data_IF_147622542612
#
_entry.id   IF_147622542612
#
_cell.length_a   1.000
_cell.length_b   1.000
_cell.length_c   1.000
_cell.angle_alpha   90.00
_cell.angle_beta   90.00
_cell.angle_gamma   90.00
#
_symmetry.space_group_name_H-M   'P 1'
#
loop_
_entity.id
_entity.type
_entity.pdbx_description
1 polymer ?
#
# COMPACT_ATOMS: atom_id res chain seq x y z
N UNK A 1 -7.20 7.83 -3.94
CA UNK A 1 -7.44 8.99 -2.74
C UNK A 1 -8.14 8.50 -1.80
N UNK A 2 -8.31 8.51 -0.28
CA UNK A 2 -9.37 8.62 0.33
C UNK A 2 -10.43 9.81 -0.10
N UNK A 3 -11.77 9.84 -0.60
CA UNK A 3 -12.91 10.94 -0.76
C UNK A 3 -12.49 11.41 0.66
N UNK A 4 -11.86 12.73 0.17
CA UNK A 4 -11.83 14.35 1.30
C UNK A 4 -13.50 14.47 1.64
N UNK A 5 -14.27 13.81 2.37
CA UNK A 5 -15.23 14.34 3.20
C UNK A 5 -14.81 16.47 2.95
N UNK A 6 -16.31 16.81 2.29
CA UNK A 6 -15.88 18.19 2.48
C UNK A 6 -15.70 19.29 3.40
N UNK A 7 -15.78 18.31 4.94
CA UNK A 7 -16.36 18.76 5.99
C UNK A 7 -14.38 18.96 6.63
N UNK A 8 -13.55 18.51 6.35
CA UNK A 8 -12.29 18.90 6.77
C UNK A 8 -11.74 20.35 6.36
N UNK A 9 -10.71 20.92 7.19
CA UNK A 9 -10.35 22.76 6.80
C UNK A 9 -9.15 22.01 5.49
N UNK A 10 -9.53 22.71 4.45
CA UNK A 10 -8.27 22.36 3.94
C UNK A 10 -7.08 22.30 4.11
N UNK A 11 -6.58 21.30 4.54
CA UNK A 11 -5.22 21.44 4.97
C UNK A 11 -4.53 21.14 3.33
N UNK A 12 -3.57 21.33 3.36
CA UNK A 12 -2.91 21.81 1.63
C UNK A 12 -2.78 20.61 1.47
N UNK A 13 -2.58 20.22 0.11
CA UNK A 13 -2.91 18.70 -0.46
C UNK A 13 -1.57 18.36 -0.43
N UNK A 14 0.11 19.17 -0.10
CA UNK A 14 1.15 18.63 0.25
C UNK A 14 1.13 17.51 1.58
N UNK A 15 0.40 18.06 2.16
CA UNK A 15 0.06 17.40 3.72
C UNK A 15 0.32 15.70 3.96
N UNK A 16 -0.82 15.63 2.84
CA UNK A 16 -1.80 14.14 2.64
C UNK A 16 -0.58 13.60 1.95
N UNK A 17 0.26 13.99 0.76
CA UNK A 17 0.85 13.31 0.22
C UNK A 17 1.97 13.01 0.65
N UNK A 18 2.45 13.92 2.12
CA UNK A 18 3.93 13.61 2.59
C UNK A 18 3.21 12.12 3.67
N UNK A 19 2.07 11.83 3.86
CA UNK A 19 0.91 10.66 4.64
C UNK A 19 1.17 9.41 3.89
N UNK A 20 1.52 9.54 2.85
CA UNK A 20 1.25 8.66 1.51
C UNK A 20 2.95 7.69 2.08
N UNK A 21 3.75 8.26 2.68
CA UNK A 21 5.50 7.77 2.67
C UNK A 21 5.73 8.11 4.39
N UNK A 22 6.22 7.25 4.91
CA UNK A 22 5.95 7.29 6.52
C UNK A 22 7.55 7.79 6.86
N UNK A 23 8.93 7.83 6.28
CA UNK A 23 9.42 8.26 5.92
C UNK A 23 9.89 9.69 5.13
N UNK A 24 8.82 10.40 5.09
CA UNK A 24 8.69 11.43 5.16
C UNK A 24 7.83 12.77 5.99
N UNK A 25 6.98 11.99 7.34
CA UNK A 25 6.48 12.76 7.88
C UNK A 25 7.71 13.20 8.67
N UNK A 26 8.61 12.67 9.15
CA UNK A 26 9.60 13.43 9.97
C UNK A 26 9.57 15.05 9.66
N UNK A 27 9.61 15.53 8.19
CA UNK A 27 9.68 16.65 7.66
C UNK A 27 8.18 17.80 7.48
N UNK A 28 7.33 16.63 8.23
CA UNK A 28 6.16 17.49 9.04
C UNK A 28 6.63 17.98 10.14
N UNK A 29 7.47 18.22 10.96
CA UNK A 29 7.58 18.29 12.04
C UNK A 29 8.38 19.79 12.59
N UNK A 30 8.16 20.39 11.11
CA UNK A 30 8.52 22.25 11.42
C UNK A 30 7.18 22.73 12.38
N UNK A 31 7.87 24.16 12.93
CA UNK A 31 7.18 24.74 13.56
C UNK A 31 6.15 25.42 12.76
N UNK A 32 6.44 26.12 11.73
CA UNK A 32 5.17 25.84 10.20
C UNK A 32 4.07 25.27 10.38
N UNK A 33 4.57 23.54 10.18
CA UNK A 33 3.37 23.08 10.07
C UNK A 33 2.85 22.21 11.05
N UNK A 34 3.03 22.60 12.94
CA UNK A 34 2.69 22.53 13.77
C UNK A 34 1.69 23.87 14.46
N UNK A 35 1.59 25.11 13.64
CA UNK A 35 0.91 25.89 13.91
C UNK A 35 -0.01 25.96 12.79
N UNK A 36 -0.14 25.59 12.16
CA UNK A 36 -1.03 25.00 10.55
C UNK A 36 -1.96 24.07 11.57
N UNK A 37 -1.36 22.65 11.67
CA UNK A 37 -2.68 21.95 11.99
C UNK A 37 -3.11 22.47 13.79
N UNK A 38 -2.54 23.01 14.36
CA UNK A 38 -3.22 23.72 15.49
C UNK A 38 -4.44 24.57 15.24
N UNK A 39 -3.94 24.78 14.00
CA UNK A 39 -5.06 25.89 13.62
C UNK A 39 -6.06 25.67 13.20
N UNK A 40 -5.67 24.33 12.19
CA UNK A 40 -6.96 23.75 11.39
C UNK A 40 -7.58 23.17 12.31
N UNK A 41 -7.08 22.37 13.22
CA UNK A 41 -7.87 21.54 14.42
C UNK A 41 -9.23 22.73 15.29
N UNK A 42 -8.50 23.80 15.45
CA UNK A 42 -9.55 25.12 16.24
C UNK A 42 -10.82 25.41 14.79
N UNK A 43 -10.53 24.89 13.76
CA UNK A 43 -11.48 25.19 13.06
C UNK A 43 -11.79 24.16 12.22
N UNK A 44 -12.09 23.07 12.45
CA UNK A 44 -12.48 21.99 12.15
C UNK A 44 -13.96 21.44 12.38
N UNK A 45 -14.75 21.28 11.50
CA UNK A 45 -15.62 19.85 11.54
C UNK A 45 -15.68 18.92 13.00
N UNK A 46 -14.25 17.96 11.99
CA UNK A 46 -13.71 17.19 12.96
C UNK A 46 -12.89 17.55 13.92
N UNK A 47 -12.40 17.98 15.05
CA UNK A 47 -11.07 18.43 15.25
C UNK A 47 -10.47 17.38 15.57
N UNK A 48 -11.31 16.50 15.95
CA UNK A 48 -10.42 14.81 16.77
C UNK A 48 -9.43 14.19 15.31
N UNK A 49 -10.09 14.69 14.50
CA UNK A 49 -9.52 14.18 12.96
C UNK A 49 -7.96 14.32 12.92
N UNK A 50 -8.08 16.06 13.03
CA UNK A 50 -6.93 17.11 13.15
C UNK A 50 -6.25 17.01 13.96
N UNK A 51 -6.72 16.62 15.43
CA UNK A 51 -5.75 15.80 16.22
C UNK A 51 -4.76 14.66 16.42
N UNK A 52 -5.69 13.94 15.85
CA UNK A 52 -4.90 12.80 15.49
C UNK A 52 -3.98 12.63 14.55
N UNK A 53 -3.75 13.25 13.52
CA UNK A 53 -2.86 13.95 12.83
C UNK A 53 -1.94 14.59 13.17
N UNK A 54 -2.16 15.27 14.00
CA UNK A 54 -1.03 16.38 15.01
C UNK A 54 -0.22 15.78 15.61
N UNK A 55 -1.13 14.50 16.48
CA UNK A 55 -0.30 13.40 17.17
C UNK A 55 0.75 12.98 16.57
N UNK A 56 0.14 12.16 15.34
CA UNK A 56 0.96 11.26 14.72
C UNK A 56 2.34 12.13 13.78
N UNK A 57 2.10 13.28 13.44
CA UNK A 57 3.15 14.05 13.35
C UNK A 57 4.04 14.79 14.62
N UNK A 58 3.70 15.26 15.23
CA UNK A 58 4.47 15.41 16.81
C UNK A 58 5.09 14.18 17.53
N UNK A 59 4.61 13.10 17.46
CA UNK A 59 5.11 12.15 18.66
C UNK A 59 6.17 10.73 17.52
N UNK A 60 5.99 11.50 16.19
CA UNK A 60 6.95 10.78 14.80
C UNK A 60 6.42 9.18 15.25
N UNK A 61 5.20 9.18 15.43
CA UNK A 61 4.56 8.02 14.69
C UNK A 61 4.30 7.30 13.57
N UNK A 62 5.14 8.07 12.75
CA UNK A 62 4.77 7.67 10.97
C UNK A 62 5.08 5.77 10.63
N UNK A 63 6.31 5.49 11.43
CA UNK A 63 6.48 4.11 11.02
C UNK A 63 5.18 3.34 12.30
N UNK A 64 5.07 3.63 13.18
CA UNK A 64 4.09 2.39 13.69
C UNK A 64 2.45 2.52 12.87
N UNK A 65 2.13 3.62 11.95
CA UNK A 65 0.86 3.68 11.64
C UNK A 65 1.30 3.31 9.90
N UNK A 66 2.62 3.21 9.96
CA UNK A 66 2.99 2.10 8.47
C UNK A 66 2.58 0.86 8.80
N UNK A 67 3.69 0.49 9.60
CA UNK A 67 3.06 -0.93 10.46
C UNK A 67 1.55 -1.23 10.50
N UNK A 68 0.80 -0.77 11.00
CA UNK A 68 -0.83 -0.89 11.11
C UNK A 68 -1.55 -0.83 9.84
N UNK A 69 -1.03 0.08 8.97
CA UNK A 69 -1.81 -0.24 7.69
C UNK A 69 -0.81 -1.19 6.94
N UNK A 70 0.19 -2.13 7.15
CA UNK A 70 0.66 -3.23 6.35
C UNK A 70 0.23 -4.62 6.66
N UNK A 71 -0.31 -4.82 8.53
CA UNK A 71 -1.30 -5.45 9.38
C UNK A 71 -2.76 -5.90 8.23
N UNK A 72 -3.00 -4.53 8.17
CA UNK A 72 -4.23 -4.43 7.65
C UNK A 72 -4.47 -5.12 6.37
N UNK A 73 -3.44 -4.55 5.40
CA UNK A 73 -3.33 -5.01 3.97
C UNK A 73 -2.90 -6.60 3.81
N UNK A 74 -2.28 -7.02 4.87
CA UNK A 74 -1.78 -8.37 4.85
C UNK A 74 -3.05 -9.51 5.42
N UNK A 75 -3.95 -8.61 6.20
CA UNK A 75 -5.38 -9.69 6.56
C UNK A 75 -6.15 -9.21 5.87
N UNK A 76 -6.20 -7.99 4.91
CA UNK A 76 -7.48 -8.29 3.68
C UNK A 76 -6.36 -8.94 2.46
N UNK A 77 -5.72 -9.84 2.47
CA UNK A 77 -5.59 -10.44 1.70
C UNK A 77 -5.80 -11.93 1.93
N UNK A 78 -6.51 -12.23 3.02
CA UNK A 78 -6.94 -13.35 3.16
C UNK A 78 -8.65 -13.12 4.29
N UNK A 79 -8.38 -12.06 4.49
CA UNK A 79 -10.09 -11.68 5.18
C UNK A 79 -10.62 -10.79 4.36
N UNK A 80 -11.78 -10.80 4.45
CA UNK A 80 -13.14 -10.23 4.09
C UNK A 80 -13.17 -8.45 4.58
N UNK A 81 -12.79 -8.26 5.99
CA UNK A 81 -12.76 -7.54 6.79
C UNK A 81 -11.34 -7.79 7.64
N UNK A 82 -10.70 -6.66 8.10
CA UNK A 82 -9.91 -6.20 9.14
C UNK A 82 -10.19 -5.12 9.92
N UNK A 83 -9.25 -5.08 10.91
CA UNK A 83 -9.69 -3.87 11.87
C UNK A 83 -8.19 -3.22 11.85
N UNK A 84 -7.71 -1.59 11.32
CA UNK A 84 -6.83 -0.86 11.55
C UNK A 84 -6.67 -0.74 12.94
N UNK A 85 -5.48 -0.90 13.92
CA UNK A 85 -5.54 -0.79 15.03
C UNK A 85 -4.23 0.23 15.03
N UNK A 86 -4.47 1.57 15.68
CA UNK A 86 -2.94 2.14 15.90
C UNK A 86 -3.17 2.62 17.80
N UNK A 87 -2.77 2.21 18.19
CA UNK A 87 -2.56 2.09 19.90
C UNK A 87 -1.22 2.53 20.58
N UNK A 88 -1.06 3.70 20.97
CA UNK A 88 0.03 3.88 21.60
C UNK A 88 -0.39 4.89 22.73
N UNK A 89 0.76 5.41 23.79
CA UNK A 89 0.70 6.39 25.16
C UNK A 89 -0.43 7.47 24.35
N UNK A 90 -0.23 8.02 24.06
CA UNK A 90 -0.52 9.32 23.22
C UNK A 90 -2.29 9.42 22.27
N UNK A 91 -2.55 8.32 21.13
CA UNK A 91 -3.47 8.48 20.41
C UNK A 91 -3.53 6.65 20.49
N UNK A 92 -5.07 6.68 20.20
CA UNK A 92 -6.04 5.14 20.06
C UNK A 92 -6.72 5.38 18.77
N UNK A 93 -6.12 5.10 17.68
CA UNK A 93 -7.19 5.12 16.12
C UNK A 93 -7.37 3.51 16.18
N UNK A 94 -9.09 3.44 15.80
CA UNK A 94 -9.49 1.74 15.67
C UNK A 94 -10.76 2.40 14.84
N UNK A 95 -10.43 1.58 13.29
CA UNK A 95 -11.37 1.53 12.27
C UNK A 95 -11.50 0.54 11.57
N UNK A 96 -12.48 -0.51 11.66
CA UNK A 96 -12.82 -1.77 10.65
C UNK A 96 -12.54 -1.19 8.93
N UNK A 97 -12.06 -2.08 8.38
CA UNK A 97 -12.20 -1.88 6.88
C UNK A 97 -12.37 -3.22 6.24
N UNK A 98 -13.34 -2.91 5.19
CA UNK A 98 -13.31 -4.02 4.33
C UNK A 98 -12.71 -4.13 3.14
N UNK A 99 -12.75 -5.79 2.66
CA UNK A 99 -12.02 -5.86 1.50
C UNK A 99 -12.29 -4.72 0.23
N UNK A 100 -13.37 -4.79 0.25
CA UNK A 100 -14.30 -3.85 -1.29
C UNK A 100 -14.17 -2.19 -0.61
N UNK A 101 -13.81 -2.09 0.53
CA UNK A 101 -13.33 -0.59 0.35
C UNK A 101 -11.93 -0.52 0.42
N UNK A 102 -11.08 -1.16 0.75
CA UNK A 102 -9.69 -1.08 0.81
C UNK A 102 -9.61 -1.46 -1.24
N UNK A 103 -10.22 -2.44 -2.17
CA UNK A 103 -10.46 -2.48 -3.17
C UNK A 103 -10.66 -1.12 -3.83
N UNK A 104 -11.29 -0.57 -3.43
CA UNK A 104 -11.96 0.85 -4.30
C UNK A 104 -11.14 1.56 -3.74
N UNK A 105 -10.36 1.74 -2.92
CA UNK A 105 -9.31 2.95 -2.64
C UNK A 105 -8.07 2.47 -3.46
N UNK A 106 -7.77 1.10 -3.97
CA UNK A 106 -6.25 0.91 -4.87
C UNK A 106 -7.15 0.68 -6.38
N UNK A 107 -8.25 0.84 -7.04
CA UNK A 107 -8.99 0.76 -7.75
C UNK A 107 -7.81 1.98 -9.21
N UNK A 108 -6.97 2.74 -9.03
CA UNK A 108 -6.78 4.19 -9.65
C UNK A 108 -5.02 2.91 -9.80
N UNK A 109 -4.13 2.24 -8.85
CA UNK A 109 -2.95 1.33 -8.82
C UNK A 109 -3.34 -0.16 -10.06
N UNK A 110 -4.47 -0.39 -9.86
CA UNK A 110 -5.16 -1.68 -9.84
C UNK A 110 -5.38 -1.18 -11.82
N UNK A 111 -5.70 -0.58 -12.38
CA UNK A 111 -6.02 0.24 -13.52
C UNK A 111 -4.51 0.15 -13.99
N UNK A 112 -3.88 1.38 -13.29
CA UNK A 112 -2.45 1.40 -13.57
C UNK A 112 -1.24 0.35 -14.07
N UNK A 113 -1.92 -1.20 -13.33
CA UNK A 113 -1.14 -2.03 -13.03
C UNK A 113 -1.59 -2.88 -14.45
N UNK A 114 -2.70 -2.93 -14.57
CA UNK A 114 -3.10 -3.55 -15.92
C UNK A 114 -3.15 -2.71 -16.91
N UNK A 115 -2.58 -1.49 -17.38
CA UNK A 115 -2.37 -0.76 -18.26
C UNK A 115 -0.68 -1.13 -19.10
N UNK A 116 -0.46 -1.05 -17.75
CA UNK A 116 1.43 -1.32 -17.89
C UNK A 116 1.54 -2.99 -18.62
N UNK A 117 0.79 -3.84 -18.14
CA UNK A 117 0.73 -5.05 -18.58
C UNK A 117 0.32 -5.11 -20.24
N UNK A 118 -0.64 -4.49 -20.49
CA UNK A 118 -1.74 -4.10 -21.99
C UNK A 118 0.01 -3.57 -22.80
N UNK A 119 0.63 -2.66 -22.08
CA UNK A 119 1.22 -1.78 -22.77
C UNK A 119 2.96 -2.62 -22.86
N UNK A 120 3.21 -3.40 -22.17
CA UNK A 120 4.38 -4.82 -21.92
C UNK A 120 4.06 -5.72 -23.29
N UNK A 121 3.15 -6.06 -23.52
CA UNK A 121 2.58 -7.57 -24.20
C UNK A 121 2.59 -6.68 -25.83
N UNK A 122 2.12 -5.11 -25.81
CA UNK A 122 1.65 -4.71 -27.01
C UNK A 122 3.39 -4.23 -27.55
N UNK A 123 4.59 -3.84 -26.76
CA UNK A 123 6.42 -3.84 -26.41
C UNK A 123 6.87 -4.96 -26.89
N UNK A 124 6.42 -6.37 -26.73
CA UNK A 124 6.86 -7.08 -26.83
C UNK A 124 6.63 -8.08 -28.11
N UNK A 125 5.40 -7.25 -29.07
CA UNK A 125 4.57 -7.86 -30.28
C UNK A 125 4.23 -9.20 -30.04
N UNK A 126 3.74 -9.76 -28.28
CA UNK A 126 3.21 -10.73 -28.14
C UNK A 126 1.93 -10.59 -27.55
N UNK A 127 0.78 -11.74 -27.80
CA UNK A 127 -0.24 -11.96 -27.11
C UNK A 127 -0.14 -12.57 -25.49
N UNK A 128 -1.47 -11.99 -24.68
CA UNK A 128 -0.97 -12.96 -23.84
C UNK A 128 -1.30 -14.55 -23.48
N UNK A 129 -2.15 -14.72 -24.54
CA UNK A 129 -2.04 -16.59 -24.48
C UNK A 129 -0.39 -17.08 -25.46
N UNK A 130 -0.18 -16.40 -25.75
CA UNK A 130 1.76 -16.96 -26.19
C UNK A 130 2.48 -16.68 -25.06
N UNK A 131 2.11 -15.99 -23.77
CA UNK A 131 2.93 -16.13 -22.19
C UNK A 131 3.18 -17.74 -21.84
N UNK A 132 4.01 -18.32 -21.71
CA UNK A 132 3.49 -19.55 -20.77
C UNK A 132 3.46 -19.74 -19.81
N UNK A 133 4.36 -18.52 -19.00
CA UNK A 133 4.28 -18.71 -17.47
C UNK A 133 4.05 -16.92 -16.97
N UNK A 134 3.57 -16.77 -15.78
CA UNK A 134 3.34 -16.09 -15.20
C UNK A 134 3.89 -15.62 -13.70
N UNK A 135 4.81 -15.06 -13.04
CA UNK A 135 5.56 -15.50 -11.94
C UNK A 135 4.92 -14.17 -10.76
N UNK A 136 4.03 -13.99 -9.97
CA UNK A 136 3.78 -13.12 -8.76
C UNK A 136 4.79 -13.59 -7.79
N UNK A 137 5.29 -12.23 -7.74
CA UNK A 137 6.09 -12.04 -6.50
C UNK A 137 6.09 -11.31 -5.67
N UNK A 138 6.58 -10.84 -4.21
CA UNK A 138 6.54 -9.97 -3.38
C UNK A 138 4.92 -9.39 -3.21
N UNK A 139 4.96 -8.98 -1.99
CA UNK A 139 3.86 -8.76 -0.96
C UNK A 139 2.26 -8.16 -1.77
N UNK A 140 2.46 -7.43 -2.25
CA UNK A 140 1.42 -7.30 -3.75
C UNK A 140 0.76 -7.80 -4.26
N UNK A 141 1.81 -9.09 -4.76
CA UNK A 141 0.73 -10.42 -5.11
C UNK A 141 0.14 -11.13 -4.34
N UNK A 142 -0.23 -10.89 -3.26
CA UNK A 142 -0.34 -11.58 -2.15
C UNK A 142 -2.76 -11.11 -2.47
N UNK A 143 -2.42 -9.69 -2.71
CA UNK A 143 -3.72 -8.45 -2.44
C UNK A 143 -4.86 -9.74 -3.62
N UNK A 144 -5.68 -10.27 -3.70
CA UNK A 144 -6.63 -10.59 -4.72
C UNK A 144 -7.51 -10.04 -5.61
N UNK A 145 -7.41 -8.84 -5.57
CA UNK A 145 -7.77 -7.77 -6.73
C UNK A 145 -6.37 -7.76 -7.82
N UNK A 146 -5.34 -8.04 -7.27
CA UNK A 146 -4.15 -8.44 -8.38
C UNK A 146 -3.93 -9.59 -8.65
N UNK A 147 -4.08 -10.66 -7.87
CA UNK A 147 -4.09 -11.36 -8.72
C UNK A 147 -5.38 -12.06 -9.86
N UNK A 148 -6.38 -11.37 -9.54
CA UNK A 148 -7.37 -11.49 -10.39
C UNK A 148 -6.99 -10.51 -11.77
N UNK A 149 -6.44 -9.62 -11.77
CA UNK A 149 -5.44 -8.87 -13.31
C UNK A 149 -4.83 -9.84 -13.91
N UNK A 150 -4.03 -10.49 -13.34
CA UNK A 150 -3.49 -11.64 -14.35
C UNK A 150 -4.25 -12.96 -14.34
N UNK A 151 -5.33 -12.97 -13.44
CA UNK A 151 -6.30 -14.51 -13.83
C UNK A 151 -6.44 -14.22 -14.85
N UNK A 152 -7.42 -12.94 -14.84
CA UNK A 152 -8.66 -12.43 -15.87
C UNK A 152 -7.85 -12.55 -17.13
N UNK A 153 -6.15 -12.11 -17.56
CA UNK A 153 -5.71 -11.90 -18.79
C UNK A 153 -5.10 -13.16 -19.45
N UNK A 154 -4.08 -14.07 -18.23
CA UNK A 154 -3.61 -15.18 -18.69
C UNK A 154 -4.30 -16.58 -18.14
N UNK A 155 -3.98 -17.75 -19.08
CA UNK A 155 -4.78 -18.58 -18.05
C UNK A 155 -4.62 -19.23 -16.65
N UNK A 156 -5.33 -19.69 -16.25
CA UNK A 156 -4.72 -19.88 -14.45
C UNK A 156 -3.79 -20.90 -14.15
N UNK A 157 -3.50 -21.99 -15.39
CA UNK A 157 -2.61 -22.97 -15.49
C UNK A 157 -1.17 -22.11 -15.51
N UNK A 158 -1.03 -21.01 -16.22
CA UNK A 158 0.20 -19.54 -16.73
C UNK A 158 0.41 -19.22 -15.22
N UNK A 159 -0.68 -18.84 -14.48
CA UNK A 159 0.22 -18.00 -13.42
C UNK A 159 0.61 -19.07 -11.97
N UNK A 160 1.46 -18.65 -11.84
CA UNK A 160 1.70 -19.21 -10.48
C UNK A 160 2.08 -18.12 -9.24
N UNK A 161 2.03 -17.92 -8.13
CA UNK A 161 2.59 -17.42 -7.09
C UNK A 161 3.75 -18.16 -6.52
N UNK A 162 5.01 -17.75 -6.52
CA UNK A 162 5.83 -18.43 -6.04
C UNK A 162 5.84 -17.67 -4.30
N UNK A 163 6.50 -18.48 -3.28
CA UNK A 163 7.00 -17.59 -2.44
C UNK A 163 7.37 -15.95 -2.23
N UNK A 164 6.60 -15.75 -2.33
CA UNK A 164 6.47 -13.61 -2.24
C UNK A 164 7.60 -13.13 -1.70
N UNK A 165 8.31 -14.24 -0.71
CA UNK A 165 8.96 -13.45 0.25
C UNK A 165 10.58 -14.05 0.55
N UNK A 166 10.51 -15.69 -0.64
CA UNK A 166 11.60 -15.86 -0.45
C UNK A 166 12.31 -16.22 -2.26
N UNK A 167 11.75 -15.96 -3.09
CA UNK A 167 11.91 -15.74 -4.20
C UNK A 167 13.36 -15.50 -4.67
N UNK A 168 13.66 -13.86 -4.33
CA UNK A 168 14.95 -13.57 -4.36
C UNK A 168 16.04 -14.70 -3.57
N UNK A 169 15.82 -14.78 -2.33
CA UNK A 169 17.02 -15.86 -1.96
C UNK A 169 17.25 -16.92 -2.16
N UNK A 170 16.07 -17.83 -3.27
CA UNK A 170 15.79 -18.83 -3.56
C UNK A 170 17.44 -18.54 -5.17
N UNK A 171 16.91 -17.63 -6.02
CA UNK A 171 17.48 -17.53 -7.15
C UNK A 171 18.81 -17.50 -6.66
N UNK A 172 19.14 -16.18 -5.58
CA UNK A 172 20.37 -16.10 -5.09
C UNK A 172 21.24 -17.91 -4.50
N UNK A 173 20.53 -18.26 -3.58
CA UNK A 173 20.94 -19.75 -3.69
C UNK A 173 21.30 -20.22 -4.47
N UNK A 174 20.65 -20.84 -6.15
CA UNK A 174 20.75 -21.36 -7.00
C UNK A 174 21.80 -21.08 -7.43
N UNK A 175 21.82 -19.77 -8.04
CA UNK A 175 23.22 -18.88 -8.70
C UNK A 175 24.62 -19.84 -7.91
N UNK A 176 24.53 -19.35 -6.49
CA UNK A 176 25.59 -19.81 -5.08
C UNK A 176 26.00 -21.57 -5.51
N UNK A 177 24.90 -22.28 -5.98
CA UNK A 177 25.03 -23.89 -5.73
C UNK A 177 25.55 -23.59 -7.05
N UNK A 178 25.33 -23.18 -8.37
CA UNK A 178 25.74 -23.35 -9.71
C UNK A 178 27.21 -23.38 -9.88
N UNK A 179 27.69 -21.72 -9.14
CA UNK A 179 29.01 -21.42 -8.98
C UNK A 179 29.96 -22.48 -8.30
N UNK A 180 29.43 -23.61 -7.63
CA UNK A 180 30.75 -24.32 -6.88
C UNK A 180 30.45 -25.46 -7.69
N UNK A 181 29.50 -25.86 -8.55
CA UNK A 181 29.54 -27.17 -9.34
C UNK A 181 30.66 -27.05 -10.43
N UNK A 182 30.81 -25.67 -10.58
CA UNK A 182 31.34 -25.19 -12.03
C UNK A 182 33.17 -24.60 -11.85
N UNK A 183 33.16 -24.80 -10.90
CA UNK A 183 34.68 -24.89 -10.01
C UNK A 183 35.54 -25.71 -9.34
#
# INVERSE_FOLDING_TARGET
SLPLDKALPALPAWVYRRLEHWHTLSFLRTREVRDMLRSAERRASEPDKIHALRTIVEDDLGYLLHQAVQRVKVELSESSLATFVLDTSTLRLQQNVTRAEFETWIAPELQQMSDGIDALLAKAGISATEVDHVFLTGGTSLVPAVKRIFAERFKEANVSSGDAFTSVAQGLAWIASDGINNA
#
